data_IF_724548427664
#
_entry.id   IF_724548427664
#
_cell.length_a   1.000
_cell.length_b   1.000
_cell.length_c   1.000
_cell.angle_alpha   90.00
_cell.angle_beta   90.00
_cell.angle_gamma   90.00
#
_symmetry.space_group_name_H-M   'P 1'
#
loop_
_entity.id
_entity.type
_entity.pdbx_description
1 polymer ?
#
# COMPACT_ATOMS: atom_id res chain seq x y z
N UNK A 1 9.14 24.88 18.37
CA UNK A 1 7.49 24.07 18.02
C UNK A 1 8.20 22.64 17.28
N UNK A 2 7.51 21.59 18.22
CA UNK A 2 8.33 20.37 17.28
C UNK A 2 7.42 19.82 16.40
N UNK A 3 8.06 19.59 15.19
CA UNK A 3 7.83 19.24 13.77
C UNK A 3 6.94 17.72 13.62
N UNK A 4 5.37 17.47 13.49
CA UNK A 4 4.87 16.55 13.48
C UNK A 4 5.65 15.69 12.21
N UNK A 5 5.67 14.56 12.03
CA UNK A 5 5.52 14.44 10.62
C UNK A 5 4.46 13.04 10.50
N UNK A 6 3.86 12.88 9.36
CA UNK A 6 2.80 11.49 9.13
C UNK A 6 1.63 12.03 8.05
N UNK A 7 1.05 10.69 8.36
CA UNK A 7 -0.34 10.87 7.11
C UNK A 7 -1.04 12.28 7.45
N UNK A 8 -1.36 12.88 6.25
CA UNK A 8 -2.09 14.43 6.35
C UNK A 8 -3.56 14.22 6.74
N UNK A 9 -3.91 13.02 6.01
CA UNK A 9 -5.08 12.82 5.22
C UNK A 9 -5.63 11.31 5.52
N UNK A 10 -5.66 10.81 7.38
CA UNK A 10 -5.67 9.28 7.86
C UNK A 10 -7.15 8.96 7.25
N UNK A 11 -7.96 10.01 7.44
CA UNK A 11 -10.04 9.66 7.02
C UNK A 11 -10.08 9.21 5.57
N UNK A 12 -9.07 9.36 4.80
CA UNK A 12 -8.66 8.75 3.27
C UNK A 12 -8.60 7.11 3.41
N UNK A 13 -8.02 6.38 4.09
CA UNK A 13 -8.10 5.22 4.47
C UNK A 13 -9.26 4.59 5.20
N UNK A 14 -10.15 4.89 5.39
CA UNK A 14 -12.13 4.54 5.88
C UNK A 14 -12.43 3.72 4.79
N UNK A 15 -13.21 3.00 4.95
CA UNK A 15 -13.57 2.23 3.65
C UNK A 15 -14.99 1.90 4.20
N UNK A 16 -16.49 2.51 3.23
CA UNK A 16 -17.53 2.32 3.90
C UNK A 16 -18.15 1.08 3.50
N UNK A 17 -19.22 0.44 3.77
CA UNK A 17 -19.70 -0.90 3.62
C UNK A 17 -21.04 -0.89 4.21
N UNK A 18 -22.46 -0.25 3.62
CA UNK A 18 -23.73 -0.06 4.00
C UNK A 18 -23.35 1.21 4.74
N UNK A 19 -23.94 0.64 5.75
CA UNK A 19 -23.82 1.91 7.30
C UNK A 19 -22.88 1.49 8.49
N UNK A 20 -21.84 0.28 7.65
CA UNK A 20 -20.72 0.48 8.55
C UNK A 20 -19.19 0.97 8.18
N UNK A 21 -18.75 1.73 8.64
CA UNK A 21 -17.24 2.26 8.33
C UNK A 21 -16.03 1.46 8.97
N UNK A 22 -15.30 1.13 8.08
CA UNK A 22 -14.21 0.13 8.37
C UNK A 22 -12.62 1.45 8.40
N UNK A 23 -11.89 1.34 9.63
CA UNK A 23 -10.55 2.08 9.80
C UNK A 23 -9.40 1.58 8.44
N UNK A 24 -9.60 0.41 7.65
CA UNK A 24 -8.91 0.40 5.89
C UNK A 24 -9.22 -0.69 6.00
N UNK A 25 -9.18 -1.55 4.73
CA UNK A 25 -9.60 -3.32 4.14
C UNK A 25 -9.02 -4.20 4.90
N UNK A 26 -9.51 -5.30 5.05
CA UNK A 26 -9.17 -6.10 5.55
C UNK A 26 -9.33 -7.10 4.52
N UNK A 27 -7.80 -7.81 4.84
CA UNK A 27 -7.67 -9.08 3.88
C UNK A 27 -8.58 -10.48 3.43
N UNK A 28 -9.48 -10.33 4.70
CA UNK A 28 -10.56 -11.49 5.27
C UNK A 28 -11.67 -11.19 4.18
N UNK A 29 -11.29 -9.98 3.17
CA UNK A 29 -12.76 -9.83 2.44
C UNK A 29 -12.48 -10.77 0.96
N UNK A 30 -11.41 -11.06 0.30
CA UNK A 30 -10.89 -12.05 -0.49
C UNK A 30 -11.95 -13.19 -0.63
N UNK A 31 -12.12 -13.85 -1.64
CA UNK A 31 -13.08 -14.59 -1.65
C UNK A 31 -12.15 -15.88 -1.48
N UNK A 32 -10.90 -15.82 -1.83
CA UNK A 32 -10.17 -17.45 -1.90
C UNK A 32 -9.67 -17.30 -0.46
N UNK A 33 -9.75 -18.18 -0.27
CA UNK A 33 -8.73 -19.07 1.00
C UNK A 33 -7.54 -18.47 1.31
N UNK A 34 -6.12 -18.87 0.15
CA UNK A 34 -5.09 -18.47 0.23
C UNK A 34 -4.60 -16.84 0.01
N UNK A 35 -5.58 -16.16 -0.99
CA UNK A 35 -5.76 -14.71 -0.84
C UNK A 35 -6.07 -14.24 0.58
N UNK A 36 -6.78 -14.61 1.23
CA UNK A 36 -7.11 -14.36 2.53
C UNK A 36 -5.85 -14.39 3.69
N UNK A 37 -5.20 -15.36 3.47
CA UNK A 37 -4.17 -16.29 4.70
C UNK A 37 -2.66 -14.89 3.95
N UNK A 38 -2.14 -14.85 2.73
CA UNK A 38 -1.05 -14.43 2.15
C UNK A 38 -1.21 -12.95 1.69
N UNK A 39 -2.84 -12.12 1.96
CA UNK A 39 -3.60 -11.13 1.34
C UNK A 39 -2.97 -9.72 1.81
N UNK A 40 -1.83 -9.21 2.73
CA UNK A 40 -1.87 -8.34 3.74
C UNK A 40 -0.92 -7.41 2.77
N UNK A 41 0.01 -7.63 1.63
CA UNK A 41 0.92 -7.13 0.90
C UNK A 41 0.21 -6.02 -0.21
N UNK A 42 -0.60 -6.81 -1.38
CA UNK A 42 -1.56 -6.25 -1.83
C UNK A 42 -2.64 -5.68 -1.05
N UNK A 43 -2.96 -6.06 0.05
CA UNK A 43 -4.09 -4.88 0.54
C UNK A 43 -3.54 -3.83 0.85
N UNK A 44 -2.15 -3.38 1.48
CA UNK A 44 -1.47 -2.37 2.16
C UNK A 44 -1.48 -1.48 0.45
N UNK A 45 -0.50 -2.74 -0.09
CA UNK A 45 -0.20 -1.54 -1.51
C UNK A 45 -1.68 -1.10 -1.98
N UNK A 46 -2.70 -1.48 -2.33
CA UNK A 46 -3.93 -1.05 -2.52
C UNK A 46 -4.23 0.65 -1.88
N UNK A 47 -4.19 0.76 -0.10
CA UNK A 47 -3.95 1.31 0.18
C UNK A 47 -3.42 2.20 -0.08
N UNK A 48 -1.96 2.10 -0.13
CA UNK A 48 -1.01 3.39 -0.99
C UNK A 48 -1.60 3.93 -2.01
N UNK A 49 -2.15 3.34 -2.88
CA UNK A 49 -2.48 3.82 -4.59
C UNK A 49 -3.45 4.76 -4.59
N UNK A 50 -4.53 4.05 -3.43
CA UNK A 50 -5.37 4.66 -3.33
C UNK A 50 -5.63 6.18 -2.40
N UNK A 51 -4.33 6.40 -1.71
CA UNK A 51 -4.12 7.47 -0.87
C UNK A 51 -3.47 8.64 -1.80
N UNK A 52 -2.62 7.80 -3.09
CA UNK A 52 -1.63 8.74 -3.48
C UNK A 52 -2.82 9.23 -4.58
N UNK A 53 -4.04 8.34 -5.24
CA UNK A 53 -4.36 9.11 -6.00
C UNK A 53 -5.06 10.25 -5.86
N UNK A 54 -5.61 10.23 -4.49
CA UNK A 54 -6.36 11.32 -4.11
C UNK A 54 -5.90 12.11 -3.73
N UNK A 55 -4.53 12.03 -3.11
CA UNK A 55 -3.50 13.20 -2.53
C UNK A 55 -2.57 14.19 -3.26
N UNK A 56 -2.49 13.39 -4.17
CA UNK A 56 -1.02 13.86 -4.74
C UNK A 56 -1.20 14.13 -6.62
N UNK A 57 -1.37 15.23 -6.95
CA UNK A 57 -1.80 16.23 -8.39
C UNK A 57 -1.09 15.16 -9.62
N UNK A 58 -2.05 15.05 -10.37
CA UNK A 58 -1.75 14.60 -11.69
C UNK A 58 -1.88 12.51 -11.52
N UNK A 59 -1.78 12.19 -10.15
CA UNK A 59 -1.47 10.68 -9.92
C UNK A 59 -3.22 10.10 -9.95
N UNK A 60 -3.83 10.87 -9.72
CA UNK A 60 -5.46 9.96 -9.98
C UNK A 60 -5.02 8.87 -10.81
N UNK A 61 -5.04 8.56 -12.15
CA UNK A 61 -5.39 7.52 -12.57
C UNK A 61 -4.38 5.76 -11.81
N UNK A 62 -4.15 6.05 -10.78
CA UNK A 62 -3.81 4.93 -9.98
C UNK A 62 -4.65 4.59 -9.73
N UNK A 63 -5.77 5.33 -8.99
CA UNK A 63 -6.97 4.52 -8.48
C UNK A 63 -8.17 5.83 -9.51
N UNK A 64 -8.75 5.60 -10.71
CA UNK A 64 -9.69 6.01 -11.23
C UNK A 64 -10.44 6.65 -10.51
N UNK A 65 -11.65 5.20 -9.59
CA UNK A 65 -12.48 5.12 -9.41
C UNK A 65 -13.01 6.19 -8.05
N UNK A 66 -11.69 6.58 -7.27
CA UNK A 66 -11.64 6.82 -5.79
C UNK A 66 -12.52 6.33 -5.21
N UNK A 67 -13.48 5.30 -5.58
CA UNK A 67 -14.33 4.53 -4.39
C UNK A 67 -13.42 4.49 -3.70
N UNK A 68 -14.76 4.60 -2.01
CA UNK A 68 -14.38 4.10 -0.82
C UNK A 68 -15.44 3.22 0.39
N UNK A 69 -16.12 2.57 -1.37
CA UNK A 69 -17.15 1.50 -1.07
C UNK A 69 -16.28 -0.13 -0.34
N UNK A 70 -16.23 -1.01 0.03
CA UNK A 70 -15.69 -2.07 -0.33
C UNK A 70 -16.01 -2.82 -1.33
N UNK A 71 -17.03 -2.65 -2.12
CA UNK A 71 -17.10 -3.56 -3.41
C UNK A 71 -16.10 -3.18 -4.25
N UNK A 72 -15.79 -1.85 -4.52
CA UNK A 72 -14.94 -1.17 -5.43
C UNK A 72 -13.60 -1.17 -5.21
N UNK A 73 -13.30 -1.37 -3.55
CA UNK A 73 -11.79 -1.43 -3.06
C UNK A 73 -11.30 -2.43 -3.26
N UNK A 74 -12.38 -3.79 -3.03
CA UNK A 74 -12.09 -4.96 -3.22
C UNK A 74 -11.74 -5.21 -4.48
N UNK A 75 -12.34 -4.82 -5.72
CA UNK A 75 -12.00 -5.27 -6.92
C UNK A 75 -10.12 -4.08 -7.24
N UNK A 76 -10.41 -3.07 -6.47
CA UNK A 76 -8.40 -3.02 -6.29
C UNK A 76 -7.43 -3.78 -5.56
N UNK A 77 -7.88 -4.30 -4.98
CA UNK A 77 -7.07 -5.27 -4.14
C UNK A 77 -6.70 -6.95 -4.81
N UNK A 78 -8.15 -6.99 -5.48
CA UNK A 78 -7.55 -8.03 -6.80
C UNK A 78 -7.22 -7.83 -7.79
N UNK A 79 -7.08 -6.34 -8.53
CA UNK A 79 -5.96 -6.35 -8.97
C UNK A 79 -4.68 -6.07 -8.91
N UNK A 80 -4.85 -5.41 -7.44
CA UNK A 80 -3.22 -5.66 -7.13
C UNK A 80 -2.65 -6.59 -6.81
N UNK A 81 -3.55 -7.42 -6.90
CA UNK A 81 -2.84 -9.20 -6.21
C UNK A 81 -2.20 -9.64 -7.54
N UNK A 82 -2.23 -9.14 -8.79
CA UNK A 82 -1.88 -9.67 -10.18
C UNK A 82 -0.64 -8.73 -10.12
N UNK A 83 -0.04 -8.03 -9.09
CA UNK A 83 1.45 -7.12 -9.26
C UNK A 83 2.16 -7.37 -7.98
N UNK A 84 1.51 -7.59 -6.73
CA UNK A 84 2.13 -7.77 -5.66
C UNK A 84 1.26 -9.15 -4.66
N UNK A 85 1.93 -10.18 -5.63
CA UNK A 85 1.69 -11.67 -5.96
C UNK A 85 2.69 -12.19 -4.38
N UNK A 86 1.97 -12.26 -3.55
CA UNK A 86 2.77 -13.37 -2.12
C UNK A 86 2.73 -14.55 -2.81
N UNK A 87 4.12 -15.09 -2.55
CA UNK A 87 4.46 -16.46 -2.77
C UNK A 87 4.02 -16.91 -0.98
N UNK A 88 5.02 -18.38 -0.98
CA UNK A 88 4.41 -19.01 0.20
C UNK A 88 5.19 -18.42 0.96
N UNK A 89 5.31 -17.64 1.55
CA UNK A 89 6.30 -16.63 2.86
C UNK A 89 5.11 -14.92 2.84
N UNK A 90 4.12 -15.30 1.66
CA UNK A 90 3.76 -14.00 1.92
C UNK A 90 4.62 -13.29 0.63
N UNK A 91 4.02 -11.20 0.86
CA UNK A 91 5.41 -10.19 0.32
C UNK A 91 6.33 -10.52 1.19
N UNK A 92 7.15 -11.20 1.39
CA UNK A 92 8.13 -11.10 2.68
C UNK A 92 9.75 -10.08 2.25
N UNK A 93 9.33 -9.94 0.79
CA UNK A 93 10.92 -9.04 1.10
C UNK A 93 10.47 -7.28 0.32
N UNK A 94 10.71 -6.29 0.58
CA UNK A 94 10.69 -4.65 0.51
C UNK A 94 10.57 -4.58 -1.31
N UNK A 95 12.19 -5.42 -2.10
CA UNK A 95 11.67 -5.78 -3.08
C UNK A 95 10.87 -6.09 -3.99
N UNK A 96 10.28 -6.76 -3.24
CA UNK A 96 8.87 -7.49 -3.79
C UNK A 96 7.98 -6.56 -3.99
N UNK A 97 7.63 -6.15 -2.89
CA UNK A 97 7.10 -4.95 -2.45
C UNK A 97 6.62 -3.96 -3.58
N UNK A 98 8.31 -3.67 -3.93
CA UNK A 98 8.58 -2.17 -4.51
C UNK A 98 8.19 -2.23 -6.28
N UNK A 99 8.88 -3.65 -6.15
CA UNK A 99 8.38 -4.45 -8.13
C UNK A 99 7.03 -4.59 -8.12
N UNK A 100 6.11 -4.68 -7.27
CA UNK A 100 4.63 -4.79 -7.61
C UNK A 100 4.07 -3.35 -7.58
N UNK A 101 4.32 -2.63 -7.07
CA UNK A 101 3.38 -1.21 -6.71
C UNK A 101 4.09 -0.48 -8.14
N UNK A 102 5.52 -0.71 -8.81
CA UNK A 102 6.22 -0.26 -9.66
C UNK A 102 5.37 -0.56 -11.11
N UNK A 103 5.26 -2.11 -10.84
CA UNK A 103 4.59 -2.72 -12.65
C UNK A 103 3.04 -2.10 -12.44
N UNK A 104 2.38 -2.00 -11.18
CA UNK A 104 1.11 -1.89 -11.46
C UNK A 104 0.91 0.01 -11.74
N UNK A 105 1.72 0.69 -11.17
CA UNK A 105 1.48 2.14 -11.78
C UNK A 105 2.39 2.32 -13.01
N UNK A 106 3.12 1.24 -13.98
CA UNK A 106 3.34 1.33 -15.03
C UNK A 106 2.20 1.14 -15.56
N UNK A 107 1.23 -0.05 -15.20
CA UNK A 107 -0.51 -0.17 -16.55
C UNK A 107 -0.90 0.85 -16.65
N UNK A 108 -0.77 2.09 -14.88
CA UNK A 108 -1.68 2.92 -15.33
C UNK A 108 -0.97 4.40 -16.15
N UNK A 109 -0.07 4.00 -16.50
CA UNK A 109 0.88 5.17 -17.40
C UNK A 109 1.82 5.96 -16.18
N UNK A 110 2.43 5.59 -15.23
CA UNK A 110 2.86 6.40 -13.82
C UNK A 110 3.70 5.83 -13.75
N UNK A 111 4.97 6.60 -13.23
CA UNK A 111 6.23 6.05 -12.72
C UNK A 111 6.13 6.48 -11.04
N UNK A 112 6.20 5.50 -10.42
CA UNK A 112 6.24 5.98 -9.42
C UNK A 112 7.98 6.12 -8.43
N UNK A 113 8.27 7.46 -7.73
CA UNK A 113 9.69 7.97 -7.61
C UNK A 113 9.70 7.00 -6.09
N UNK A 114 9.75 5.82 -6.49
CA UNK A 114 10.23 4.83 -4.90
C UNK A 114 11.40 4.97 -4.08
N UNK A 115 11.37 5.52 -2.98
CA UNK A 115 12.63 5.27 -2.33
C UNK A 115 12.48 3.93 -0.62
N UNK A 116 13.45 3.15 -0.63
CA UNK A 116 13.40 2.58 0.10
C UNK A 116 14.60 2.39 1.49
N UNK A 117 14.41 2.07 2.17
CA UNK A 117 14.93 1.60 3.47
C UNK A 117 14.94 0.15 3.76
N UNK A 118 15.68 -0.61 3.74
CA UNK A 118 15.48 -2.03 4.32
C UNK A 118 16.40 -2.32 5.68
N UNK A 119 15.86 -3.01 6.24
CA UNK A 119 16.48 -3.63 7.25
C UNK A 119 16.95 -5.17 7.29
N UNK A 120 18.00 -5.27 6.87
CA UNK A 120 18.87 -6.86 6.35
C UNK A 120 18.88 -7.59 7.53
N UNK A 121 18.93 -8.38 7.67
CA UNK A 121 19.32 -9.67 7.80
C UNK A 121 20.49 -9.64 9.19
N UNK A 122 21.02 -9.59 9.09
CA UNK A 122 23.00 -8.76 9.19
C UNK A 122 22.37 -7.53 10.01
N UNK A 123 22.68 -8.08 11.63
CA UNK A 123 22.42 -7.19 12.48
C UNK A 123 23.25 -5.79 12.23
N UNK A 124 24.79 -6.01 12.23
CA UNK A 124 25.39 -4.80 11.34
C UNK A 124 25.29 -3.75 10.84
N UNK A 125 24.72 -4.35 9.56
CA UNK A 125 23.63 -2.93 8.67
C UNK A 125 22.61 -2.93 8.78
N UNK A 126 21.98 -3.12 9.70
CA UNK A 126 21.02 -2.24 9.91
C UNK A 126 20.51 -0.90 10.03
N UNK A 127 19.58 -0.26 9.55
CA UNK A 127 19.44 1.01 9.99
C UNK A 127 19.48 1.60 11.52
N UNK A 128 20.15 2.61 11.94
CA UNK A 128 19.80 3.47 13.29
C UNK A 128 18.91 3.79 13.51
N UNK A 129 18.03 4.18 14.40
CA UNK A 129 16.42 4.91 14.65
C UNK A 129 16.67 6.46 14.18
N UNK A 130 17.81 7.05 14.27
CA UNK A 130 18.12 7.67 13.69
C UNK A 130 18.16 8.10 12.46
N UNK A 131 19.02 6.98 11.70
CA UNK A 131 18.55 6.75 10.06
C UNK A 131 17.55 6.75 9.40
N UNK A 132 16.53 5.65 10.53
CA UNK A 132 14.90 6.00 10.14
C UNK A 132 14.05 6.88 9.93
N UNK A 133 14.32 7.54 11.44
CA UNK A 133 13.96 8.91 11.52
C UNK A 133 13.77 9.61 10.15
N UNK A 134 15.48 10.05 9.58
CA UNK A 134 15.79 10.96 8.99
C UNK A 134 15.22 10.21 7.16
N UNK A 135 15.36 9.16 6.78
CA UNK A 135 14.89 8.44 5.70
C UNK A 135 13.57 8.91 5.57
N UNK A 136 12.27 9.15 6.91
CA UNK A 136 10.98 9.23 6.56
C UNK A 136 10.36 10.74 6.79
N UNK A 137 11.81 12.18 6.67
CA UNK A 137 11.71 13.59 7.24
C UNK A 137 11.82 13.78 5.83
N UNK A 138 12.14 12.82 4.67
CA UNK A 138 12.78 13.30 2.96
C UNK A 138 11.67 13.13 2.28
#
# INVERSE_FOLDING_TARGET
>A
MEQIYGITSPELFTILDGDRAWRGADQEWYADEWQRKAGCGPTTASHLVSYLADTRPGWGDLYPSHSRRKRDFLALMNEMWEHVTPGRMGVNTLHAFVRGLESYAREKGLELPIRELDVPALKSARPTVGQCAAFLRT
#
